data_IF_602205943284
#
_entry.id   IF_602205943284
#
_cell.length_a   1.000
_cell.length_b   1.000
_cell.length_c   1.000
_cell.angle_alpha   90.00
_cell.angle_beta   90.00
_cell.angle_gamma   90.00
#
_symmetry.space_group_name_H-M   'P 1'
#
loop_
_entity.id
_entity.type
_entity.pdbx_description
1 polymer ?
#
# COMPACT_ATOMS: atom_id res chain seq x y z
N UNK A 1 -8.77 -14.41 -4.67
CA UNK A 1 -9.10 -15.58 -4.18
C UNK A 1 -9.98 -17.14 -4.42
N UNK A 2 -9.93 -18.16 -4.09
CA UNK A 2 -10.07 -19.16 -4.29
C UNK A 2 -10.47 -20.41 -2.70
N UNK A 3 -11.45 -20.02 -1.58
CA UNK A 3 -11.29 -20.18 -0.67
C UNK A 3 -11.71 -22.06 -1.03
N UNK A 4 -11.69 -22.72 0.08
CA UNK A 4 -11.83 -24.41 -0.19
C UNK A 4 -13.69 -24.62 -0.30
N UNK A 5 -13.98 -25.16 -1.03
CA UNK A 5 -15.32 -25.87 -1.44
C UNK A 5 -15.91 -27.19 -0.42
N UNK A 6 -16.67 -26.92 -0.03
CA UNK A 6 -16.78 -28.25 0.94
C UNK A 6 -17.88 -29.63 0.76
N UNK A 7 -17.95 -30.33 0.68
CA UNK A 7 -18.74 -31.12 0.15
C UNK A 7 -20.27 -31.17 0.09
N UNK A 8 -21.03 -30.22 1.06
CA UNK A 8 -22.08 -29.24 1.21
C UNK A 8 -22.38 -28.08 0.10
N UNK A 9 -21.14 -28.18 -0.30
CA UNK A 9 -20.95 -27.26 -1.35
C UNK A 9 -20.88 -25.24 -0.71
N UNK A 10 -21.40 -25.36 0.38
CA UNK A 10 -20.67 -24.12 1.24
C UNK A 10 -19.16 -23.68 0.56
N UNK A 11 -18.70 -22.90 0.74
CA UNK A 11 -17.39 -22.33 0.84
C UNK A 11 -16.71 -21.96 2.50
N UNK A 12 -15.43 -22.51 2.67
CA UNK A 12 -15.03 -22.69 4.20
C UNK A 12 -13.62 -21.15 3.46
N UNK A 13 -13.90 -20.31 4.54
CA UNK A 13 -12.50 -19.35 4.73
C UNK A 13 -11.71 -19.64 5.32
N UNK A 14 -10.52 -19.29 5.56
CA UNK A 14 -9.55 -18.91 6.51
C UNK A 14 -9.61 -18.15 6.51
N UNK A 15 -8.34 -17.64 7.77
CA UNK A 15 -7.95 -16.66 8.53
C UNK A 15 -7.36 -15.67 7.05
N UNK A 16 -6.63 -16.15 6.52
CA UNK A 16 -5.59 -15.69 5.45
C UNK A 16 -6.56 -15.22 4.14
N UNK A 17 -7.59 -15.75 4.18
CA UNK A 17 -9.00 -15.50 3.60
C UNK A 17 -9.79 -13.94 4.08
N UNK A 18 -9.98 -13.74 5.28
CA UNK A 18 -10.28 -12.99 5.78
C UNK A 18 -9.23 -11.47 5.89
N UNK A 19 -7.52 -11.69 5.96
CA UNK A 19 -6.70 -10.53 5.79
C UNK A 19 -7.03 -10.00 4.50
N UNK A 20 -6.37 -11.12 3.12
CA UNK A 20 -6.83 -10.40 1.84
C UNK A 20 -8.09 -9.81 1.86
N UNK A 21 -8.98 -9.92 2.25
CA UNK A 21 -10.37 -9.19 2.05
C UNK A 21 -10.33 -7.68 3.16
N UNK A 22 -10.03 -7.69 4.33
CA UNK A 22 -9.48 -6.46 4.72
C UNK A 22 -8.51 -5.68 3.98
N UNK A 23 -7.46 -6.40 3.23
CA UNK A 23 -6.71 -5.64 2.64
C UNK A 23 -7.26 -5.10 1.41
N UNK A 24 -8.14 -6.01 0.46
CA UNK A 24 -9.08 -5.17 -0.34
C UNK A 24 -9.65 -3.93 -0.02
N UNK A 25 -10.45 -4.15 1.37
CA UNK A 25 -11.29 -3.14 1.72
C UNK A 25 -10.53 -1.69 2.15
N UNK A 26 -9.07 -1.97 1.84
CA UNK A 26 -8.25 -1.12 2.70
C UNK A 26 -7.79 -0.16 1.30
N UNK A 27 -7.42 -0.73 0.69
CA UNK A 27 -6.89 -0.66 -0.74
C UNK A 27 -8.32 0.40 -1.35
N UNK A 28 -9.54 -0.58 -1.53
CA UNK A 28 -10.52 0.25 -2.20
C UNK A 28 -10.96 2.00 -1.50
N UNK A 29 -11.54 1.71 0.22
CA UNK A 29 -11.96 2.77 0.95
C UNK A 29 -10.73 3.67 1.41
N UNK A 30 -9.45 3.44 1.69
CA UNK A 30 -8.69 3.97 2.26
C UNK A 30 -7.65 5.03 0.95
N UNK A 31 -7.11 4.36 0.29
CA UNK A 31 -6.48 4.49 -0.91
C UNK A 31 -7.29 4.62 -2.34
N UNK A 32 -8.42 4.37 -2.26
CA UNK A 32 -9.19 5.10 -3.36
C UNK A 32 -8.95 4.35 -4.85
N UNK A 33 -8.51 3.12 -4.34
CA UNK A 33 -8.43 2.38 -6.03
C UNK A 33 -9.36 1.67 -6.22
N UNK A 34 -10.01 1.59 -7.52
CA UNK A 34 -10.75 0.49 -8.48
C UNK A 34 -10.37 -0.89 -7.23
N UNK A 35 -11.39 -1.68 -8.04
CA UNK A 35 -11.57 -3.29 -7.64
C UNK A 35 -10.20 -3.85 -8.79
N UNK A 36 -10.48 -3.37 -9.72
CA UNK A 36 -9.50 -4.20 -10.66
C UNK A 36 -7.83 -3.29 -10.70
N UNK A 37 -7.71 -2.46 -9.65
CA UNK A 37 -6.38 -1.70 -9.48
C UNK A 37 -6.15 -2.07 -7.92
N UNK A 38 -6.83 -2.49 -6.96
CA UNK A 38 -6.52 -3.32 -5.76
C UNK A 38 -6.44 -4.53 -6.18
N UNK A 39 -6.80 -5.39 -6.91
CA UNK A 39 -6.68 -6.71 -7.56
C UNK A 39 -4.92 -6.58 -8.34
N UNK A 40 -4.88 -6.05 -8.56
CA UNK A 40 -3.46 -5.81 -9.60
C UNK A 40 -2.23 -5.89 -8.48
N UNK A 41 -2.85 -4.43 -7.46
CA UNK A 41 -1.55 -4.69 -6.42
C UNK A 41 -1.81 -5.85 -5.55
N UNK A 42 -2.49 -6.82 -5.03
CA UNK A 42 -2.41 -7.91 -4.47
C UNK A 42 -1.61 -8.95 -5.45
N UNK A 43 -2.14 -8.78 -6.64
CA UNK A 43 -0.99 -9.71 -7.26
C UNK A 43 0.31 -9.63 -7.57
N UNK A 44 0.47 -8.34 -7.64
CA UNK A 44 1.98 -7.84 -7.51
C UNK A 44 2.92 -8.15 -6.15
N UNK A 45 2.16 -7.90 -4.84
CA UNK A 45 3.04 -7.96 -3.68
C UNK A 45 3.01 -9.78 -3.98
N UNK A 46 1.83 -10.58 -4.01
CA UNK A 46 1.91 -12.46 -4.12
C UNK A 46 2.98 -12.90 -4.94
N UNK A 47 3.68 -12.01 -5.99
CA UNK A 47 4.24 -12.47 -6.71
C UNK A 47 6.01 -11.90 -6.77
N UNK A 48 6.31 -11.04 -5.43
CA UNK A 48 7.29 -10.54 -4.74
C UNK A 48 7.88 -11.20 -3.83
N UNK A 49 8.78 -12.07 -3.92
CA UNK A 49 9.64 -12.74 -2.76
C UNK A 49 9.39 -11.85 -1.10
N UNK A 50 9.22 -12.04 -0.41
CA UNK A 50 8.91 -11.34 0.42
C UNK A 50 10.53 -10.24 0.78
N UNK A 51 10.33 -9.13 -0.07
CA UNK A 51 10.81 -7.88 0.27
C UNK A 51 10.72 -7.40 1.66
N UNK A 52 11.62 -7.90 2.47
CA UNK A 52 11.78 -7.13 4.17
C UNK A 52 11.09 -6.29 4.00
N UNK A 53 9.73 -5.93 4.76
CA UNK A 53 9.17 -4.38 4.91
C UNK A 53 10.07 -3.66 4.88
N UNK A 54 10.75 -2.62 3.97
CA UNK A 54 11.94 -1.43 3.87
C UNK A 54 11.55 -0.58 5.59
N UNK A 55 11.67 -0.65 6.57
CA UNK A 55 11.95 0.11 7.40
C UNK A 55 13.09 1.12 6.65
N UNK A 56 11.92 2.33 6.51
CA UNK A 56 12.23 3.46 6.03
C UNK A 56 13.57 3.22 6.92
N UNK A 57 14.75 3.36 6.50
CA UNK A 57 16.12 3.80 7.12
C UNK A 57 15.90 5.26 7.08
N UNK A 58 16.00 6.19 7.68
CA UNK A 58 16.30 7.66 6.87
C UNK A 58 17.79 7.02 6.28
N UNK A 59 18.00 7.80 5.26
CA UNK A 59 19.42 7.75 4.84
C UNK A 59 20.21 9.32 5.79
N UNK A 60 21.18 8.15 6.72
CA UNK A 60 21.42 8.87 7.91
C UNK A 60 22.12 10.24 7.09
N UNK A 61 21.60 11.38 8.01
CA UNK A 61 22.23 12.72 8.02
C UNK A 61 22.82 13.18 6.65
N UNK A 62 23.03 13.16 5.59
CA UNK A 62 23.11 13.66 4.15
C UNK A 62 23.10 15.25 4.78
N UNK A 63 23.61 16.40 5.10
CA UNK A 63 23.20 17.70 5.22
C UNK A 63 22.60 17.96 3.77
N UNK A 64 23.05 17.77 2.64
CA UNK A 64 22.60 18.15 1.62
C UNK A 64 20.87 17.83 1.43
N UNK A 65 20.81 16.49 1.67
CA UNK A 65 19.06 16.18 1.95
C UNK A 65 18.68 17.14 2.43
N UNK A 66 18.79 17.14 3.67
CA UNK A 66 17.97 18.46 4.89
C UNK A 66 18.09 19.95 4.25
N UNK A 67 19.08 20.33 3.38
CA UNK A 67 18.80 21.31 2.77
C UNK A 67 17.62 21.63 1.20
N UNK A 68 17.74 20.56 0.56
CA UNK A 68 16.91 20.01 -0.77
C UNK A 68 15.44 19.83 0.15
N UNK A 69 15.23 19.41 1.11
CA UNK A 69 13.93 19.06 2.27
C UNK A 69 13.22 20.66 2.03
N UNK A 70 14.01 21.64 3.02
CA UNK A 70 13.48 22.91 3.28
C UNK A 70 13.26 23.59 1.84
N UNK A 71 14.19 23.74 0.76
CA UNK A 71 13.88 24.39 -0.05
C UNK A 71 12.38 23.55 -1.16
N UNK A 72 12.52 22.55 -0.96
CA UNK A 72 10.60 22.10 -1.65
C UNK A 72 9.50 22.58 -0.50
N UNK A 73 10.00 22.15 0.69
CA UNK A 73 8.96 22.83 1.78
C UNK A 73 8.54 24.59 1.40
N UNK A 74 9.56 25.09 1.16
CA UNK A 74 9.48 26.85 0.72
C UNK A 74 8.33 26.87 -0.33
N UNK A 75 8.81 26.32 -1.49
CA UNK A 75 8.57 26.08 -2.77
C UNK A 75 6.87 25.89 -2.52
N UNK A 76 6.50 24.76 -2.16
CA UNK A 76 5.34 24.00 -1.71
C UNK A 76 3.86 25.30 -0.91
N UNK A 77 4.98 26.04 -0.29
CA UNK A 77 4.50 27.32 0.80
C UNK A 77 4.01 28.74 -0.31
N UNK A 78 4.72 28.58 -1.18
CA UNK A 78 4.70 29.42 -1.89
C UNK A 78 3.62 29.39 -3.10
N UNK A 79 3.20 28.28 -3.39
CA UNK A 79 2.44 27.87 -4.69
C UNK A 79 0.44 27.82 -3.59
N UNK A 80 1.15 27.22 -2.11
CA UNK A 80 -0.21 27.05 -1.40
C UNK A 80 -0.49 29.07 -0.98
N UNK A 81 0.18 29.79 -1.27
CA UNK A 81 -0.07 31.33 -1.36
C UNK A 81 -0.58 31.82 -2.46
N UNK A 82 -0.32 31.62 -3.17
CA UNK A 82 -0.64 31.73 -4.81
C UNK A 82 -1.77 31.43 -5.30
N UNK A 83 -2.21 30.50 -4.51
CA UNK A 83 -3.51 30.17 -4.80
C UNK A 83 -4.65 30.34 -3.79
#
# INVERSE_FOLDING_TARGET
>A
MRPLRLASGHRRYTQKDLETVNEIKDLVLLKGYSLRGARKVLYTRGKAKPEKKQSFVPPASDVKTAELLDEIKKELRQIMKDL
#
